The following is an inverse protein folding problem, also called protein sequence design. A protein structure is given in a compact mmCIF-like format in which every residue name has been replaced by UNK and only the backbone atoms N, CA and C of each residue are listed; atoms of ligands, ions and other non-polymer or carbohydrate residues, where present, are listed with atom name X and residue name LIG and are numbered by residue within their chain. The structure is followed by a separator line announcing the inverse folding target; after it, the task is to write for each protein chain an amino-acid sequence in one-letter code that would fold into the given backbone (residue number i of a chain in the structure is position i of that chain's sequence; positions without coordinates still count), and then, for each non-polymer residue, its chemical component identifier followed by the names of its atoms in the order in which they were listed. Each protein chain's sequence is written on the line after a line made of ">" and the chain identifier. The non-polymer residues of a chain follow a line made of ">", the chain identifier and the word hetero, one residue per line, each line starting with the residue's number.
data_IF_660479146777
#
_entry.id   IF_660479146777
#
_cell.length_a   1.000
_cell.length_b   1.000
_cell.length_c   1.000
_cell.angle_alpha   90.00
_cell.angle_beta   90.00
_cell.angle_gamma   90.00
#
_symmetry.space_group_name_H-M   'P 1'
#
loop_
_entity.id
_entity.type
_entity.pdbx_description
1 polymer ?
#
# COMPACT_ATOMS: atom_id res chain seq x y z
N UNK A 1 4.96 9.10 -6.91
CA UNK A 1 4.69 8.61 -5.37
C UNK A 1 6.16 8.47 -4.81
N UNK A 2 6.45 7.29 -4.71
CA UNK A 2 7.80 6.53 -4.18
C UNK A 2 9.00 7.53 -4.21
N UNK A 3 9.07 7.62 -5.39
CA UNK A 3 10.66 8.50 -5.91
C UNK A 3 10.77 9.80 -5.38
N UNK A 4 8.84 10.68 -5.01
CA UNK A 4 9.05 12.03 -4.89
C UNK A 4 9.22 11.18 -2.96
N UNK A 5 8.75 10.56 -2.36
CA UNK A 5 8.88 9.73 -1.00
C UNK A 5 10.81 9.80 -0.93
N UNK A 6 10.89 8.88 -1.33
CA UNK A 6 12.38 8.79 -1.27
C UNK A 6 13.26 9.53 -1.15
N UNK A 7 12.86 10.97 -2.06
CA UNK A 7 13.79 12.46 -2.32
C UNK A 7 13.55 13.30 -1.16
N UNK A 8 12.68 12.97 -0.38
CA UNK A 8 12.36 14.09 0.78
C UNK A 8 12.90 13.51 2.14
N UNK A 9 13.07 11.93 2.06
CA UNK A 9 13.58 11.23 3.32
C UNK A 9 14.76 10.94 2.93
N UNK A 10 15.97 11.04 1.72
CA UNK A 10 17.12 10.46 1.61
C UNK A 10 17.68 10.76 2.47
N UNK A 11 18.05 11.56 3.37
CA UNK A 11 19.00 11.67 4.72
C UNK A 11 18.66 10.68 5.80
N UNK A 12 17.39 10.78 6.21
CA UNK A 12 16.60 9.45 6.93
C UNK A 12 17.15 7.94 6.76
N UNK A 13 16.37 7.86 5.11
CA UNK A 13 16.73 6.34 4.61
C UNK A 13 18.02 6.03 5.10
N UNK A 14 19.18 7.27 4.82
CA UNK A 14 20.87 6.86 4.53
C UNK A 14 21.37 6.55 6.17
N UNK A 15 20.93 7.28 7.12
CA UNK A 15 20.73 6.82 8.63
C UNK A 15 20.48 5.73 8.93
N UNK A 16 19.15 5.47 8.64
CA UNK A 16 18.59 4.11 9.11
C UNK A 16 19.01 2.89 8.62
N UNK A 17 19.98 2.67 7.93
CA UNK A 17 20.93 2.12 6.50
C UNK A 17 19.81 1.30 6.23
N UNK A 18 18.51 1.78 5.75
CA UNK A 18 17.71 0.83 4.75
C UNK A 18 18.78 0.79 3.29
N UNK A 19 18.87 -0.56 2.93
CA UNK A 19 19.47 -1.43 2.06
C UNK A 19 18.57 -1.06 0.52
N UNK A 20 19.12 0.19 0.34
CA UNK A 20 18.99 0.62 -1.10
C UNK A 20 19.86 1.57 -1.78
N UNK A 21 20.72 0.37 -2.30
CA UNK A 21 21.46 0.39 -3.39
C UNK A 21 21.58 1.20 -4.33
N UNK A 22 20.03 0.45 -4.90
CA UNK A 22 19.45 0.52 -6.10
C UNK A 22 19.39 2.38 -6.65
N UNK A 23 19.29 3.17 -5.19
CA UNK A 23 18.72 4.53 -5.39
C UNK A 23 19.82 5.63 -5.24
N UNK A 24 21.24 4.66 -4.64
CA UNK A 24 22.59 5.52 -4.56
C UNK A 24 23.08 6.32 -5.76
N UNK A 25 22.65 5.42 -7.12
CA UNK A 25 22.93 5.94 -8.20
C UNK A 25 22.03 7.13 -9.16
N UNK A 26 21.06 7.04 -8.53
CA UNK A 26 19.64 8.14 -9.05
C UNK A 26 19.88 9.28 -8.34
N UNK A 27 20.08 10.43 -9.51
CA UNK A 27 19.99 11.76 -8.61
C UNK A 27 18.92 12.40 -8.39
N UNK A 28 18.43 13.17 -7.26
CA UNK A 28 17.14 13.62 -6.94
C UNK A 28 16.44 14.07 -8.14
N UNK A 29 17.07 14.57 -8.81
CA UNK A 29 16.26 15.56 -10.21
C UNK A 29 16.12 14.72 -11.07
N UNK A 30 16.88 13.52 -11.01
CA UNK A 30 16.54 12.28 -12.39
C UNK A 30 15.00 11.95 -11.45
N UNK A 31 15.12 11.61 -9.88
CA UNK A 31 13.99 10.82 -9.61
C UNK A 31 12.90 11.73 -9.31
N UNK A 32 12.58 13.20 -9.46
CA UNK A 32 11.48 14.24 -9.40
C UNK A 32 11.14 13.91 -10.91
N UNK A 33 12.35 13.69 -11.68
CA UNK A 33 11.78 14.20 -13.23
C UNK A 33 10.55 13.09 -13.74
N UNK A 34 11.13 11.52 -13.63
CA UNK A 34 10.16 10.79 -13.65
C UNK A 34 9.49 10.34 -12.82
N UNK A 35 9.00 10.97 -11.62
CA UNK A 35 7.79 10.98 -11.02
C UNK A 35 6.81 12.32 -11.78
N UNK A 36 6.92 13.42 -12.54
CA UNK A 36 5.99 13.88 -12.77
C UNK A 36 6.24 13.70 -14.16
N UNK A 37 6.98 12.73 -15.17
CA UNK A 37 6.68 12.31 -16.13
C UNK A 37 5.95 11.53 -16.59
N UNK A 38 5.59 9.91 -15.60
CA UNK A 38 5.08 8.69 -15.51
C UNK A 38 3.90 9.67 -14.72
N UNK A 39 3.78 10.17 -13.61
CA UNK A 39 2.45 10.89 -13.64
C UNK A 39 1.69 11.44 -14.91
N UNK A 40 2.38 12.14 -15.24
CA UNK A 40 2.00 12.91 -16.55
C UNK A 40 1.18 12.20 -17.72
N UNK A 41 1.91 10.66 -18.48
CA UNK A 41 2.09 9.97 -19.11
C UNK A 41 0.78 9.13 -18.70
N UNK A 42 0.92 8.86 -17.11
CA UNK A 42 -0.43 8.30 -16.50
C UNK A 42 -1.92 8.97 -17.08
N UNK A 43 -1.87 10.26 -16.47
CA UNK A 43 -2.89 11.07 -17.16
C UNK A 43 -3.30 11.21 -17.70
N UNK A 44 -2.42 11.40 -19.02
CA UNK A 44 -2.85 11.82 -20.11
C UNK A 44 -3.47 10.23 -20.82
N UNK A 45 -2.69 9.02 -20.38
CA UNK A 45 -3.76 7.78 -20.67
C UNK A 45 -5.27 7.85 -19.69
N UNK A 46 -5.00 8.23 -18.58
CA UNK A 46 -6.46 7.98 -18.11
C UNK A 46 -7.51 9.00 -18.99
N UNK A 47 -7.17 10.66 -19.37
CA UNK A 47 -8.08 10.82 -19.77
C UNK A 47 -8.11 10.89 -20.90
N UNK A 48 -7.56 10.61 -22.10
CA UNK A 48 -7.34 9.62 -23.10
C UNK A 48 -8.93 8.61 -22.99
N UNK A 49 -8.77 7.81 -21.97
CA UNK A 49 -9.81 6.88 -21.76
C UNK A 49 -11.32 7.47 -21.25
N UNK A 50 -10.97 8.06 -20.23
CA UNK A 50 -12.39 9.07 -19.61
C UNK A 50 -11.61 10.37 -18.35
N UNK A 51 -12.49 11.25 -18.65
CA UNK A 51 -11.85 12.98 -17.92
C UNK A 51 -12.37 12.44 -16.21
N UNK A 52 -13.33 11.43 -15.61
CA UNK A 52 -13.93 10.77 -14.55
C UNK A 52 -12.41 10.42 -13.92
N UNK A 53 -11.47 9.42 -15.22
CA UNK A 53 -10.71 8.58 -14.89
C UNK A 53 -9.34 9.39 -14.25
N UNK A 54 -9.26 10.51 -15.01
CA UNK A 54 -7.81 11.08 -15.18
C UNK A 54 -8.06 12.18 -13.93
N UNK A 55 -9.31 12.60 -13.26
CA UNK A 55 -9.99 13.29 -11.99
C UNK A 55 -9.48 12.62 -10.78
N UNK A 56 -9.52 11.05 -11.07
CA UNK A 56 -9.34 10.05 -10.09
C UNK A 56 -7.90 10.05 -9.99
N UNK A 57 -7.24 9.79 -10.80
CA UNK A 57 -5.70 9.79 -11.48
C UNK A 57 -5.03 11.16 -10.28
N UNK A 58 -5.48 12.15 -11.20
CA UNK A 58 -5.04 13.25 -10.24
C UNK A 58 -5.23 13.56 -8.67
N UNK A 59 -6.14 12.86 -8.12
CA UNK A 59 -6.31 13.08 -6.48
C UNK A 59 -5.60 12.12 -5.88
N UNK A 60 -5.52 10.63 -6.52
CA UNK A 60 -4.01 9.70 -6.37
C UNK A 60 -2.89 10.30 -6.25
N UNK A 61 -2.47 11.11 -7.19
CA UNK A 61 -1.12 11.32 -7.48
C UNK A 61 -0.90 12.70 -6.03
N UNK A 62 -1.88 13.49 -6.07
CA UNK A 62 -1.91 14.69 -4.96
C UNK A 62 -1.91 14.11 -3.36
N UNK A 63 -2.56 13.06 -3.55
CA UNK A 63 -2.66 12.58 -2.09
C UNK A 63 -1.54 11.96 -1.99
N UNK A 64 -0.53 11.58 -2.50
CA UNK A 64 0.83 11.11 -2.67
C UNK A 64 2.07 12.13 -2.20
N UNK A 65 1.60 13.23 -3.32
CA UNK A 65 2.69 14.67 -3.21
C UNK A 65 2.96 15.03 -2.17
N UNK A 66 1.46 15.34 -1.68
CA UNK A 66 1.06 16.29 -0.11
C UNK A 66 1.51 15.27 1.21
N UNK A 67 1.59 13.88 0.92
CA UNK A 67 1.79 12.76 1.67
C UNK A 67 3.43 13.06 2.06
N UNK A 68 4.34 13.13 0.85
CA UNK A 68 5.28 13.19 1.14
C UNK A 68 6.29 14.78 0.97
N UNK A 69 5.62 15.90 0.91
CA UNK A 69 6.49 16.84 0.33
C UNK A 69 5.69 18.07 1.47
N UNK A 70 6.93 19.03 1.54
CA UNK A 70 6.03 19.92 2.64
C UNK A 70 5.71 21.24 2.03
N UNK A 71 4.96 21.92 2.45
CA UNK A 71 4.63 22.56 4.23
C UNK A 71 3.78 21.44 4.84
N UNK A 72 3.06 20.50 4.04
CA UNK A 72 1.80 19.64 4.73
C UNK A 72 2.74 18.16 5.30
N UNK A 73 3.51 17.59 4.24
CA UNK A 73 3.94 16.44 4.57
C UNK A 73 3.42 15.39 5.41
N UNK A 74 2.22 15.11 4.98
CA UNK A 74 1.12 14.32 5.94
C UNK A 74 1.44 13.09 6.69
N UNK A 75 2.59 12.23 6.05
CA UNK A 75 3.04 11.29 7.07
C UNK A 75 3.88 11.50 8.06
N UNK A 76 4.16 12.96 8.35
CA UNK A 76 4.65 13.23 9.78
C UNK A 76 3.66 13.64 10.66
N UNK A 77 1.92 14.17 10.55
CA UNK A 77 1.35 14.23 11.30
C UNK A 77 0.28 13.11 11.22
N UNK A 78 -0.05 12.90 12.42
CA UNK A 78 -1.29 12.15 13.18
C UNK A 78 -2.58 12.69 13.25
N UNK A 79 -3.34 12.14 12.84
CA UNK A 79 -3.48 10.72 12.30
C UNK A 79 -3.94 10.46 10.57
N UNK A 80 -3.52 11.90 10.05
CA UNK A 80 -3.51 11.77 8.58
C UNK A 80 -2.22 11.09 7.57
N UNK A 81 -0.99 10.64 8.60
CA UNK A 81 -0.17 9.55 7.97
C UNK A 81 -1.40 8.18 7.34
N UNK A 82 -1.94 8.03 8.47
CA UNK A 82 -2.75 6.45 8.08
C UNK A 82 -3.53 6.75 6.93
N UNK A 83 -4.61 8.40 7.40
CA UNK A 83 -5.64 8.40 6.19
C UNK A 83 -5.16 8.72 4.71
N UNK A 84 -3.80 9.36 4.78
CA UNK A 84 -3.10 9.48 3.38
C UNK A 84 -2.77 7.72 2.94
N UNK A 85 -2.74 6.84 3.72
CA UNK A 85 -2.16 5.50 3.06
C UNK A 85 -3.22 4.81 2.89
N UNK A 86 -4.40 5.05 3.89
CA UNK A 86 -5.71 4.74 3.62
C UNK A 86 -6.56 5.08 2.43
N UNK A 87 -6.11 6.37 2.24
CA UNK A 87 -6.87 6.90 0.52
C UNK A 87 -5.93 6.36 -0.64
N UNK A 88 -4.66 6.46 -0.48
CA UNK A 88 -3.60 6.72 -1.54
C UNK A 88 -3.62 5.06 -2.14
N UNK A 89 -3.33 3.84 -1.30
CA UNK A 89 -3.30 2.77 -1.54
C UNK A 89 -4.63 1.85 -1.24
N UNK A 90 -5.66 2.50 -1.03
CA UNK A 90 -6.84 1.88 -0.68
C UNK A 90 -8.76 2.36 -1.39
N UNK A 91 -8.83 3.58 -0.79
CA UNK A 91 -9.73 4.16 -1.39
C UNK A 91 -10.04 4.61 -3.02
N UNK A 92 -9.12 4.88 -3.67
CA UNK A 92 -8.24 5.82 -4.69
C UNK A 92 -8.06 5.16 -6.13
N UNK A 93 -7.27 4.26 -5.41
CA UNK A 93 -7.09 2.51 -6.29
C UNK A 93 -8.22 1.60 -6.88
N UNK A 94 -8.89 1.50 -5.64
CA UNK A 94 -9.91 0.62 -5.48
C UNK A 94 -11.13 1.71 -6.66
N UNK A 95 -11.30 2.46 -6.30
CA UNK A 95 -12.22 3.81 -7.07
C UNK A 95 -11.34 3.41 -8.57
N UNK A 96 -11.05 3.41 -8.91
CA UNK A 96 -10.36 3.76 -10.22
C UNK A 96 -10.53 2.78 -10.95
N UNK A 97 -9.90 1.07 -10.12
CA UNK A 97 -10.33 0.19 -11.36
C UNK A 97 -11.89 -0.40 -11.25
N UNK A 98 -12.35 0.12 -9.93
CA UNK A 98 -14.05 -0.07 -10.31
C UNK A 98 -14.85 0.51 -11.38
N UNK A 99 -14.37 1.84 -11.37
CA UNK A 99 -14.88 2.75 -12.25
C UNK A 99 -14.45 1.84 -13.65
N UNK A 100 -13.09 2.09 -13.77
CA UNK A 100 -12.23 1.88 -14.80
C UNK A 100 -13.16 0.14 -15.45
N UNK A 101 -13.51 -0.55 -15.12
CA UNK A 101 -14.57 -1.79 -15.13
C UNK A 101 -15.25 -1.35 -15.83
N UNK A 102 -16.21 -0.18 -15.15
CA UNK A 102 -17.91 0.69 -15.89
C UNK A 102 -18.51 0.04 -14.88
N UNK A 103 -18.49 -0.29 -13.67
CA UNK A 103 -19.07 -0.69 -12.13
C UNK A 103 -19.86 0.60 -12.20
N UNK A 104 -21.23 0.86 -11.91
CA UNK A 104 -21.94 1.76 -11.45
C UNK A 104 -21.88 2.13 -10.06
N UNK A 105 -21.22 3.52 -9.19
CA UNK A 105 -21.33 3.83 -8.11
C UNK A 105 -22.55 3.97 -7.49
N UNK A 106 -22.42 2.67 -6.34
CA UNK A 106 -23.81 2.41 -5.12
C UNK A 106 -23.26 2.42 -3.77
N UNK A 107 -24.39 2.39 -2.74
CA UNK A 107 -23.79 2.21 -1.54
C UNK A 107 -23.26 1.28 -1.32
N UNK A 108 -23.10 -0.14 -2.03
CA UNK A 108 -22.57 -1.34 -1.87
C UNK A 108 -20.84 -1.15 -2.33
N UNK A 109 -20.59 -0.13 -3.14
CA UNK A 109 -19.42 0.38 -3.61
C UNK A 109 -18.65 1.28 -2.99
N UNK A 110 -19.35 1.88 -1.75
CA UNK A 110 -19.14 3.15 -1.30
C UNK A 110 -18.21 1.67 0.22
N UNK A 111 -19.15 0.90 0.37
CA UNK A 111 -18.96 -0.23 1.78
C UNK A 111 -17.35 -0.99 1.53
N UNK A 112 -17.15 -1.03 -0.31
CA UNK A 112 -16.02 -1.75 -0.32
C UNK A 112 -15.18 -0.90 -0.15
N UNK A 113 -15.16 0.43 -0.60
CA UNK A 113 -14.36 1.28 -0.44
C UNK A 113 -13.37 1.38 0.87
N UNK A 114 -14.80 1.52 1.69
CA UNK A 114 -14.36 1.54 3.15
C UNK A 114 -13.33 0.26 3.80
N UNK A 115 -13.86 -1.07 3.68
CA UNK A 115 -13.62 -2.12 3.97
C UNK A 115 -12.36 -2.40 3.74
N UNK A 116 -11.83 -1.70 1.98
CA UNK A 116 -10.42 -1.93 1.82
C UNK A 116 -9.69 -0.47 2.02
N UNK A 117 -10.36 0.17 2.39
CA UNK A 117 -9.41 1.48 3.00
C UNK A 117 -9.08 0.96 4.63
N UNK A 118 -9.92 0.07 5.58
CA UNK A 118 -9.65 -0.15 6.52
C UNK A 118 -8.50 -1.21 6.82
N UNK A 119 -8.76 -2.08 5.81
CA UNK A 119 -7.13 -3.04 5.78
C UNK A 119 -6.28 -2.36 5.18
N UNK A 120 -6.04 -1.59 4.70
CA UNK A 120 -4.99 -0.96 4.00
C UNK A 120 -4.45 0.00 5.27
N UNK A 121 -5.03 0.87 6.18
CA UNK A 121 -4.62 1.40 7.13
C UNK A 121 -4.03 0.59 8.51
N UNK A 122 -5.11 -0.76 8.68
CA UNK A 122 -4.52 -2.08 9.28
C UNK A 122 -3.11 -2.11 9.01
N UNK A 123 -3.14 -2.68 7.79
CA UNK A 123 -1.61 -2.99 6.99
C UNK A 123 -0.71 -1.81 7.47
N UNK A 124 -0.66 -0.96 7.05
CA UNK A 124 0.01 0.46 7.38
C UNK A 124 0.91 0.38 8.41
N UNK A 125 -0.45 0.56 9.55
CA UNK A 125 -0.01 0.24 11.01
C UNK A 125 1.21 -0.84 11.27
N UNK A 126 0.51 -1.64 11.08
CA UNK A 126 1.53 -3.11 10.72
C UNK A 126 2.87 -3.06 10.61
N UNK A 127 3.00 -2.30 9.66
CA UNK A 127 4.51 -2.40 8.47
C UNK A 127 5.24 -0.93 9.47
N UNK A 128 4.67 0.47 9.43
CA UNK A 128 5.04 1.07 10.54
C UNK A 128 5.79 0.94 11.87
N UNK A 129 4.77 0.13 12.37
CA UNK A 129 5.67 -0.35 13.57
C UNK A 129 6.77 -0.50 13.69
N UNK A 130 7.84 -1.29 13.15
CA UNK A 130 8.91 -1.54 12.80
C UNK A 130 10.07 -0.33 12.91
N UNK A 131 8.88 0.74 12.17
CA UNK A 131 9.72 2.17 12.45
C UNK A 131 9.79 2.87 13.17
N UNK A 132 9.19 2.51 14.25
CA UNK A 132 8.88 3.60 15.47
C UNK A 132 10.05 4.00 16.13
N UNK A 133 10.70 3.35 16.63
CA UNK A 133 12.19 3.54 17.27
C UNK A 133 13.00 4.58 16.75
N UNK A 134 13.38 4.01 15.20
CA UNK A 134 13.80 4.97 14.55
C UNK A 134 13.25 6.47 14.08
N UNK A 135 12.05 6.41 13.41
CA UNK A 135 11.24 7.46 13.45
C UNK A 135 11.55 8.68 14.90
N UNK A 136 11.46 7.80 15.93
CA UNK A 136 11.84 8.54 17.63
C UNK A 136 13.14 9.74 17.32
N UNK A 137 14.09 8.83 16.78
CA UNK A 137 15.46 9.38 16.99
C UNK A 137 15.62 10.64 15.84
N UNK A 138 14.88 10.30 15.07
CA UNK A 138 14.55 11.56 13.62
C UNK A 138 13.87 12.53 14.18
N UNK A 139 13.25 12.69 15.36
CA UNK A 139 12.26 13.38 15.53
C UNK A 139 10.86 13.03 14.82
N UNK A 140 10.30 12.21 13.99
CA UNK A 140 9.13 12.37 13.11
C UNK A 140 8.62 12.20 13.65
N UNK A 141 7.33 12.29 14.00
CA UNK A 141 5.84 12.21 14.51
C UNK A 141 5.03 11.84 13.73
N UNK A 142 4.55 10.39 13.70
CA UNK A 142 3.84 9.21 13.19
C UNK A 142 2.49 9.06 14.28
N UNK A 143 1.47 8.73 13.77
CA UNK A 143 0.49 7.61 14.69
C UNK A 143 1.13 6.68 15.47
N UNK A 144 2.07 5.94 14.51
CA UNK A 144 3.02 4.78 15.01
C UNK A 144 4.13 5.50 16.63
N UNK A 145 4.78 7.08 16.00
CA UNK A 145 5.41 7.14 17.12
C UNK A 145 4.74 7.81 18.71
N UNK A 146 3.35 8.22 18.10
CA UNK A 146 2.65 9.00 19.29
C UNK A 146 1.90 7.57 20.16
N UNK A 147 1.17 6.43 19.74
CA UNK A 147 0.43 5.48 20.16
C UNK A 147 1.72 4.79 20.42
N UNK A 148 3.38 4.60 20.28
CA UNK A 148 3.87 3.47 20.38
C UNK A 148 3.20 2.09 20.10
N UNK A 149 4.24 1.44 20.40
CA UNK A 149 4.10 -0.48 20.00
C UNK A 149 3.08 -1.62 20.09
N UNK A 150 2.82 -1.01 21.52
CA UNK A 150 1.53 -1.57 21.60
C UNK A 150 0.36 -1.38 21.37
N UNK A 151 -0.02 0.05 21.38
CA UNK A 151 -1.40 0.89 21.13
C UNK A 151 -1.25 0.48 19.86
N UNK A 152 -0.10 0.86 18.70
CA UNK A 152 -0.11 0.45 17.55
C UNK A 152 -0.83 -0.80 16.55
N UNK A 153 -0.09 -1.56 17.62
CA UNK A 153 -0.86 -3.04 17.21
C UNK A 153 -2.13 -3.56 17.25
N UNK A 154 -2.77 -2.75 18.73
CA UNK A 154 -4.19 -2.71 18.61
C UNK A 154 -5.24 -2.32 18.24
N UNK A 155 -4.61 -0.84 17.65
CA UNK A 155 -5.24 0.26 16.82
C UNK A 155 -5.04 -0.83 15.33
N UNK A 156 -4.24 -0.95 15.19
CA UNK A 156 -4.48 -2.06 13.52
C UNK A 156 -5.24 -3.24 13.56
N UNK A 157 -5.02 -3.89 14.86
CA UNK A 157 -5.85 -5.33 14.84
C UNK A 157 -7.67 -4.61 15.13
N UNK A 158 -8.22 -3.40 15.62
CA UNK A 158 -9.08 -2.94 15.63
C UNK A 158 -9.39 -3.22 13.82
N UNK A 159 -8.90 -2.34 13.69
CA UNK A 159 -9.43 -1.71 12.21
C UNK A 159 -9.68 -2.95 11.33
N UNK A 160 -8.14 -3.77 11.10
CA UNK A 160 -8.31 -5.48 10.11
C UNK A 160 -9.72 -6.16 10.91
N UNK A 161 -9.94 -6.37 12.16
CA UNK A 161 -11.22 -7.06 12.76
C UNK A 161 -12.67 -6.25 12.41
N UNK A 162 -12.86 -5.12 11.88
CA UNK A 162 -13.44 -4.18 11.43
C UNK A 162 -13.60 -4.52 9.68
N UNK A 163 -12.96 -4.22 9.77
CA UNK A 163 -12.79 -4.43 8.13
C UNK A 163 -13.02 -5.74 7.52
N UNK A 164 -12.35 -6.89 8.48
CA UNK A 164 -12.73 -8.26 8.38
C UNK A 164 -14.57 -8.31 8.37
N UNK A 165 -14.91 -7.98 9.82
CA UNK A 165 -16.17 -8.14 10.06
C UNK A 165 -17.17 -7.80 9.13
N UNK A 166 -16.84 -6.56 8.74
CA UNK A 166 -18.50 -5.65 7.53
C UNK A 166 -17.82 -6.54 5.71
N UNK A 167 -16.59 -6.93 6.09
CA UNK A 167 -16.83 -8.13 4.59
C UNK A 167 -17.57 -9.33 4.91
N UNK A 168 -18.00 -9.54 6.09
CA UNK A 168 -18.24 -10.87 6.34
C UNK A 168 -20.00 -10.43 6.11
N UNK A 169 -20.34 -9.15 6.43
CA UNK A 169 -21.82 -8.87 6.81
C UNK A 169 -22.22 -8.38 5.18
N UNK A 170 -21.21 -7.61 4.49
CA UNK A 170 -22.25 -7.42 3.38
C UNK A 170 -21.15 -8.14 2.52
N UNK A 171 -20.77 -9.43 2.14
CA UNK A 171 -20.87 -9.63 0.91
C UNK A 171 -20.71 -11.70 1.02
N UNK A 172 -20.86 -12.14 2.15
CA UNK A 172 -20.49 -13.69 2.37
C UNK A 172 -19.31 -14.11 1.99
N UNK A 173 -19.17 -15.90 2.09
CA UNK A 173 -18.16 -16.16 1.89
C UNK A 173 -17.62 -16.84 0.00
N UNK A 174 -18.49 -15.99 -0.65
CA UNK A 174 -17.98 -15.82 -1.88
C UNK A 174 -17.77 -14.86 -2.38
N UNK A 175 -17.12 -13.20 -1.85
CA UNK A 175 -16.90 -12.31 -2.19
C UNK A 175 -15.31 -12.12 -2.12
N UNK A 176 -14.51 -12.10 -3.13
CA UNK A 176 -12.61 -11.67 -3.26
C UNK A 176 -12.65 -10.85 -2.18
N UNK A 177 -13.09 -9.60 -1.61
CA UNK A 177 -12.44 -8.73 -0.44
C UNK A 177 -12.84 -10.07 0.55
N UNK A 178 -13.94 -10.51 0.72
CA UNK A 178 -13.83 -11.64 2.44
C UNK A 178 -12.22 -12.60 1.78
N UNK A 179 -12.61 -13.15 0.45
CA UNK A 179 -11.25 -13.92 0.49
C UNK A 179 -9.98 -13.86 0.83
N UNK A 180 -9.95 -12.27 0.34
CA UNK A 180 -8.53 -11.37 0.10
C UNK A 180 -8.07 -11.12 1.56
N UNK A 181 -8.81 -10.72 2.30
CA UNK A 181 -8.39 -10.42 3.83
C UNK A 181 -8.33 -11.86 4.60
N UNK A 182 -9.18 -12.97 4.35
CA UNK A 182 -9.06 -13.89 4.77
C UNK A 182 -7.51 -14.94 4.25
N UNK A 183 -7.14 -14.75 3.51
CA UNK A 183 -5.51 -14.68 3.11
C UNK A 183 -4.90 -13.63 3.65
N UNK A 184 -5.23 -12.62 4.07
CA UNK A 184 -4.57 -11.77 4.99
C UNK A 184 -3.74 -11.60 6.51
N UNK A 185 -5.54 -12.59 6.94
CA UNK A 185 -5.32 -13.17 8.70
C UNK A 185 -4.15 -13.54 9.16
N UNK A 186 -3.20 -14.66 8.76
CA UNK A 186 -2.77 -15.41 9.03
C UNK A 186 -0.84 -14.54 9.06
N UNK A 187 -1.09 -13.33 8.81
CA UNK A 187 0.06 -12.43 8.19
C UNK A 187 0.16 -11.98 9.35
N UNK A 188 -1.15 -10.75 9.81
CA UNK A 188 -1.09 -10.30 11.01
C UNK A 188 -0.88 -11.39 12.13
N UNK A 189 -1.28 -12.38 12.12
CA UNK A 189 -1.30 -13.36 13.68
C UNK A 189 0.35 -13.67 12.95
N UNK A 190 1.04 -13.70 12.39
CA UNK A 190 2.71 -13.56 12.49
C UNK A 190 3.17 -12.54 12.74
N UNK A 191 3.14 -11.09 12.28
CA UNK A 191 3.17 -9.89 12.78
C UNK A 191 3.23 -9.86 14.29
N UNK A 192 1.95 -10.42 14.76
CA UNK A 192 1.63 -10.47 16.53
C UNK A 192 2.82 -11.54 17.25
N UNK A 193 2.96 -12.27 16.35
CA UNK A 193 3.81 -13.43 16.98
C UNK A 193 5.34 -13.48 17.32
N UNK A 194 5.60 -13.01 16.67
CA UNK A 194 6.80 -12.52 16.16
C UNK A 194 7.24 -10.95 15.79
N UNK A 195 7.58 -10.42 17.15
CA UNK A 195 7.88 -8.87 16.96
C UNK A 195 9.11 -8.47 16.49
N UNK A 196 10.19 -9.34 16.29
CA UNK A 196 11.61 -9.10 15.94
C UNK A 196 12.15 -9.41 14.65
N UNK A 197 11.61 -10.05 13.86
CA UNK A 197 12.07 -10.29 12.58
C UNK A 197 11.82 -10.00 11.48
N UNK A 198 13.20 -9.59 10.72
CA UNK A 198 13.34 -8.40 9.37
C UNK A 198 11.99 -9.18 8.37
N UNK A 199 12.56 -11.03 8.40
CA UNK A 199 11.71 -11.92 7.51
C UNK A 199 10.62 -11.20 7.53
N UNK A 200 9.74 -10.90 8.81
CA UNK A 200 8.39 -11.01 8.66
C UNK A 200 7.68 -9.58 8.25
N UNK A 201 8.62 -8.68 7.86
CA UNK A 201 8.27 -7.07 7.29
C UNK A 201 8.50 -7.63 5.99
N UNK A 202 9.14 -8.65 5.64
CA UNK A 202 9.54 -8.66 4.06
C UNK A 202 8.55 -9.57 3.65
N UNK A 203 8.03 -10.36 4.68
CA UNK A 203 6.59 -11.59 4.04
C UNK A 203 5.46 -10.74 4.28
N UNK A 204 5.48 -9.60 5.20
CA UNK A 204 4.55 -8.86 5.25
C UNK A 204 3.70 -7.76 4.19
N UNK A 205 5.43 -7.63 3.55
CA UNK A 205 5.06 -6.55 2.56
C UNK A 205 4.80 -6.91 1.08
N UNK A 206 5.44 -8.70 0.91
CA UNK A 206 5.14 -9.32 -0.21
C UNK A 206 3.91 -9.22 -0.61
N UNK A 207 2.88 -10.22 0.51
CA UNK A 207 1.60 -10.50 0.83
C UNK A 207 0.71 -9.80 0.50
N UNK A 208 1.00 -8.41 1.27
CA UNK A 208 -0.20 -7.12 0.82
C UNK A 208 0.64 -6.64 -0.34
N UNK A 209 1.46 -6.90 -1.19
CA UNK A 209 1.59 -6.33 -2.32
C UNK A 209 0.61 -7.42 -3.39
N UNK A 210 0.77 -8.82 -2.91
CA UNK A 210 -0.17 -9.95 -3.73
C UNK A 210 -1.52 -9.52 -3.08
N UNK A 211 -1.87 -9.06 -2.28
CA UNK A 211 -3.29 -8.96 -1.83
C UNK A 211 -3.70 -7.92 -2.92
N UNK A 212 -2.75 -6.30 -2.69
CA UNK A 212 -3.40 -5.23 -3.74
C UNK A 212 -3.67 -5.63 -5.25
N UNK A 213 -2.47 -6.38 -5.69
CA UNK A 213 -2.64 -6.78 -6.96
C UNK A 213 -3.72 -7.81 -6.84
N UNK A 214 -4.28 -8.90 -6.61
CA UNK A 214 -5.34 -9.41 -6.76
C UNK A 214 -6.84 -9.10 -6.52
N UNK A 215 -6.50 -8.20 -5.50
CA UNK A 215 -8.12 -7.53 -5.24
C UNK A 215 -8.36 -6.66 -6.62
N UNK A 216 -6.93 -6.03 -7.05
CA UNK A 216 -7.27 -5.32 -8.10
C UNK A 216 -7.37 -6.20 -9.67
N UNK A 217 -6.38 -7.17 -9.47
CA UNK A 217 -6.56 -8.48 -10.56
C UNK A 217 -8.22 -9.41 -10.67
N UNK A 218 -8.95 -9.50 -9.45
CA UNK A 218 -10.17 -10.53 -9.70
C UNK A 218 -10.67 -9.02 -10.47
N UNK A 219 -11.16 -8.09 -10.15
CA UNK A 219 -11.50 -7.25 -10.94
C UNK A 219 -11.59 -7.02 -12.20
N UNK A 220 -10.24 -7.54 -12.60
CA UNK A 220 -9.75 -7.56 -14.12
C UNK A 220 -10.37 -9.08 -14.70
N UNK A 221 -10.50 -10.17 -13.91
CA UNK A 221 -10.51 -11.61 -14.14
C UNK A 221 -12.24 -11.46 -14.73
N UNK A 222 -12.93 -11.12 -13.91
CA UNK A 222 -14.21 -10.77 -13.99
C UNK A 222 -14.72 -10.29 -15.31
N UNK A 223 -13.70 -9.96 -16.38
CA UNK A 223 -13.83 -9.28 -17.46
C UNK A 223 -13.22 -10.10 -18.92
N UNK A 224 -11.64 -10.39 -18.53
CA UNK A 224 -11.03 -10.89 -19.41
C UNK A 224 -10.19 -11.93 -19.50
N UNK A 225 -10.44 -12.71 -20.47
CA UNK A 225 -9.62 -14.31 -20.35
C UNK A 225 -8.00 -14.51 -19.89
N UNK A 226 -7.62 -15.88 -19.63
CA UNK A 226 -5.96 -16.28 -19.35
C UNK A 226 -4.94 -15.32 -19.98
N UNK A 227 -4.63 -14.71 -20.33
CA UNK A 227 -3.64 -13.64 -20.66
C UNK A 227 -2.43 -13.18 -19.58
N UNK A 228 -3.65 -12.79 -18.62
CA UNK A 228 -2.88 -12.36 -17.36
C UNK A 228 -2.84 -13.40 -16.30
N UNK A 229 -3.40 -14.91 -16.29
CA UNK A 229 -2.60 -15.84 -15.63
C UNK A 229 -1.15 -15.83 -15.87
N UNK A 230 -0.64 -15.65 -16.77
CA UNK A 230 0.77 -16.00 -17.37
C UNK A 230 1.81 -15.32 -16.60
N UNK A 231 0.80 -13.84 -16.95
CA UNK A 231 1.83 -12.49 -16.27
C UNK A 231 1.77 -12.60 -14.36
N UNK A 232 1.10 -13.53 -14.03
CA UNK A 232 0.43 -13.20 -12.18
C UNK A 232 1.39 -14.25 -11.74
N UNK A 233 1.41 -15.95 -12.75
CA UNK A 233 2.15 -16.87 -12.37
C UNK A 233 3.35 -15.97 -12.34
N UNK A 234 4.20 -15.59 -13.63
CA UNK A 234 5.64 -14.89 -13.96
C UNK A 234 6.06 -14.37 -12.98
N UNK A 235 4.92 -12.89 -12.48
CA UNK A 235 5.58 -12.10 -11.37
C UNK A 235 5.55 -12.88 -10.17
N UNK A 236 4.54 -13.96 -9.42
CA UNK A 236 4.98 -15.22 -8.02
C UNK A 236 6.33 -15.71 -8.45
N UNK A 237 6.80 -16.32 -9.72
CA UNK A 237 8.18 -16.30 -10.06
C UNK A 237 9.11 -15.73 -9.30
N UNK A 238 8.80 -14.64 -10.11
CA UNK A 238 9.89 -13.57 -9.80
C UNK A 238 9.99 -13.26 -8.20
N UNK A 239 8.94 -12.89 -7.78
CA UNK A 239 8.54 -12.77 -5.93
C UNK A 239 9.24 -14.21 -5.27
N UNK A 240 8.79 -15.39 -5.54
CA UNK A 240 9.95 -16.14 -5.22
C UNK A 240 11.21 -16.28 -5.45
N UNK A 241 11.81 -16.15 -6.20
CA UNK A 241 13.07 -16.09 -7.18
C UNK A 241 13.92 -15.30 -5.97
N UNK A 242 13.22 -13.90 -5.94
CA UNK A 242 13.64 -12.80 -5.52
C UNK A 242 13.92 -13.22 -3.77
N UNK A 243 12.51 -13.60 -3.33
CA UNK A 243 12.86 -14.12 -1.64
C UNK A 243 14.06 -15.31 -1.48
N UNK A 244 14.36 -16.39 -2.52
CA UNK A 244 15.26 -17.58 -2.60
C UNK A 244 16.41 -17.15 -2.86
N UNK A 245 16.84 -15.93 -3.58
CA UNK A 245 18.01 -15.00 -4.05
C UNK A 245 18.66 -14.18 -2.72
N UNK A 246 17.86 -13.75 -2.17
CA UNK A 246 17.88 -13.14 -0.87
C UNK A 246 18.23 -14.05 0.28
N UNK A 247 17.58 -15.14 0.31
CA UNK A 247 17.69 -16.12 1.23
C UNK A 247 19.07 -16.74 1.56
N UNK A 248 19.75 -16.77 0.07
CA UNK A 248 21.25 -17.16 -0.04
C UNK A 248 22.02 -16.60 0.03
N UNK A 249 21.81 -15.02 0.88
CA UNK A 249 22.86 -13.88 1.17
C UNK A 249 23.27 -14.08 2.53
N UNK A 250 22.23 -14.58 3.14
CA UNK A 250 21.98 -14.22 4.71
C UNK A 250 22.93 -15.81 5.37
N UNK A 251 23.66 -16.98 4.44
CA UNK A 251 24.34 -17.88 4.83
C UNK A 251 25.33 -17.60 4.04
#
# INVERSE_FOLDING_TARGET
>A
GSWINYVFDRELDKHAEKNIEFFRFISPKEMLFSSFLSAGLSLLLLFYIDVYLAIIGLSLFLVFFIYATPPLRLKTIPPLDILANALGFGAIPFLLGYVLLGNPLTNQSIVQIVIVSLLVASYYLFISYFDIETDREFGIKTTCTILGQRKTIYVGTILFVLSFILSIYYFAWNDVILVSITICLPILILVNLFRKITLIRKLVSALFLIWCNSVSFNLFIKTYSIIPLTLFLVFILISITVVHIYLKEEN
#
